data_IF_424242612759
#
_entry.id   IF_424242612759
#
_cell.length_a   1.000
_cell.length_b   1.000
_cell.length_c   1.000
_cell.angle_alpha   90.00
_cell.angle_beta   90.00
_cell.angle_gamma   90.00
#
_symmetry.space_group_name_H-M   'P 1'
#
loop_
_entity.id
_entity.type
_entity.pdbx_description
1 polymer ?
#
# COMPACT_ATOMS: atom_id res chain seq x y z
N UNK A 1 9.94 18.56 59.37
CA UNK A 1 10.21 19.39 57.87
C UNK A 1 11.52 19.38 57.39
N UNK A 2 11.66 18.52 56.03
CA UNK A 2 13.01 19.25 54.94
C UNK A 2 12.26 18.14 54.07
N UNK A 3 11.46 18.71 53.20
CA UNK A 3 11.29 18.16 51.50
C UNK A 3 12.03 18.56 50.74
N UNK A 4 13.03 17.71 49.76
CA UNK A 4 13.86 17.79 48.78
C UNK A 4 13.08 17.79 47.36
N UNK A 5 13.16 18.52 46.59
CA UNK A 5 13.17 18.16 45.12
C UNK A 5 12.55 17.27 44.28
N UNK A 6 11.10 16.96 43.07
CA UNK A 6 11.25 16.22 42.28
C UNK A 6 10.91 16.75 41.49
N UNK A 7 12.25 16.61 40.15
CA UNK A 7 12.21 17.35 38.72
C UNK A 7 10.54 16.64 38.18
N UNK A 8 9.62 16.82 37.33
CA UNK A 8 9.16 15.49 36.38
C UNK A 8 10.03 15.39 35.19
N UNK A 9 10.35 14.63 34.88
CA UNK A 9 10.52 14.00 33.65
C UNK A 9 9.39 14.00 32.56
N UNK A 10 9.18 15.02 31.64
CA UNK A 10 8.75 14.59 30.43
C UNK A 10 9.29 13.69 29.52
N UNK A 11 8.20 12.59 29.08
CA UNK A 11 8.18 11.52 28.44
C UNK A 11 7.88 12.11 26.96
N UNK A 12 9.07 11.59 25.72
CA UNK A 12 8.48 12.12 24.15
C UNK A 12 7.81 11.59 23.67
N UNK A 13 6.50 10.93 24.40
CA UNK A 13 5.27 10.20 23.66
C UNK A 13 4.29 11.49 22.70
N UNK A 14 4.53 12.28 23.53
CA UNK A 14 3.39 13.69 23.34
C UNK A 14 3.85 14.34 21.99
N UNK A 15 5.38 14.57 21.73
CA UNK A 15 5.17 15.07 19.85
C UNK A 15 4.63 14.09 18.35
N UNK A 16 4.36 12.97 18.78
CA UNK A 16 4.02 12.00 17.96
C UNK A 16 2.26 12.48 17.34
N UNK A 17 1.91 12.98 18.43
CA UNK A 17 -0.11 13.14 18.34
C UNK A 17 -0.43 14.62 17.71
N UNK A 18 1.29 15.42 17.28
CA UNK A 18 0.68 16.96 16.30
C UNK A 18 0.43 16.90 15.28
N UNK A 19 1.04 15.63 14.51
CA UNK A 19 1.39 15.24 13.32
C UNK A 19 -0.32 14.58 12.97
N UNK A 20 -0.97 13.66 13.53
CA UNK A 20 -2.52 12.90 13.73
C UNK A 20 -3.58 14.51 12.85
N UNK A 21 -3.45 15.54 13.06
CA UNK A 21 -4.18 16.46 13.04
C UNK A 21 -3.76 17.32 11.61
N UNK A 22 -2.82 16.85 11.16
CA UNK A 22 -2.58 17.70 9.84
C UNK A 22 -3.04 17.30 8.80
N UNK A 23 -3.05 15.74 8.56
CA UNK A 23 -3.50 14.67 7.52
C UNK A 23 -5.15 14.99 7.05
N UNK A 24 -5.90 15.47 8.64
CA UNK A 24 -7.37 15.67 8.84
C UNK A 24 -7.70 17.16 8.10
N UNK A 25 -6.85 17.92 8.87
CA UNK A 25 -7.15 19.47 8.75
C UNK A 25 -6.97 19.51 6.75
N UNK A 26 -5.95 19.10 6.27
CA UNK A 26 -6.10 19.62 4.82
C UNK A 26 -6.37 19.52 3.62
N UNK A 27 -7.33 17.93 3.71
CA UNK A 27 -8.24 17.61 2.84
C UNK A 27 -9.75 17.98 2.28
N UNK A 28 -10.38 18.30 3.39
CA UNK A 28 -11.70 19.42 3.67
C UNK A 28 -12.09 19.58 4.42
N UNK A 29 -12.20 21.55 4.41
CA UNK A 29 -13.45 22.00 5.17
C UNK A 29 -14.41 21.92 4.31
N UNK A 30 -15.45 20.50 4.36
CA UNK A 30 -16.83 20.76 3.85
C UNK A 30 -17.70 21.73 4.44
N UNK A 31 -18.18 22.84 4.21
CA UNK A 31 -19.39 23.55 4.98
C UNK A 31 -19.68 23.52 6.48
N UNK A 32 -19.30 24.65 6.96
CA UNK A 32 -20.04 24.99 7.97
C UNK A 32 -19.49 27.00 7.83
N UNK A 33 -20.94 27.60 7.80
CA UNK A 33 -20.72 28.84 8.01
C UNK A 33 -19.86 29.30 9.46
N UNK A 34 -18.87 29.63 9.30
CA UNK A 34 -18.70 30.41 10.77
C UNK A 34 -17.90 32.09 10.08
N UNK A 35 -18.79 33.49 10.07
CA UNK A 35 -18.48 34.82 9.77
C UNK A 35 -17.51 34.67 11.11
N UNK A 36 -16.06 35.15 10.46
CA UNK A 36 -14.97 35.56 10.88
C UNK A 36 -14.72 37.06 10.03
N UNK A 37 -15.24 37.82 10.79
CA UNK A 37 -14.98 39.51 9.91
C UNK A 37 -13.31 39.77 10.80
N UNK A 38 -12.35 39.92 9.91
CA UNK A 38 -11.36 40.42 9.63
C UNK A 38 -10.89 40.94 8.68
N UNK A 39 -10.41 42.38 8.59
CA UNK A 39 -10.26 43.52 7.76
C UNK A 39 -9.42 43.57 6.41
N UNK A 40 -9.74 44.35 5.79
CA UNK A 40 -9.25 44.47 3.95
C UNK A 40 -7.40 44.58 4.45
N UNK A 41 -6.82 44.07 3.24
CA UNK A 41 -5.74 44.06 3.32
C UNK A 41 -5.62 42.88 1.82
N UNK A 42 -5.58 44.03 0.86
CA UNK A 42 -4.97 43.30 -0.88
C UNK A 42 -4.35 42.60 -1.33
N UNK A 43 -4.53 40.68 -0.84
CA UNK A 43 -4.08 39.73 -0.97
C UNK A 43 -5.01 39.07 -2.14
N UNK A 44 -4.79 38.80 -3.34
CA UNK A 44 -5.66 37.41 -3.84
C UNK A 44 -5.46 36.38 -3.36
N UNK A 45 -6.60 36.23 -2.91
CA UNK A 45 -7.08 34.62 -2.21
C UNK A 45 -6.22 33.49 -2.92
N UNK A 46 -5.15 32.48 -2.19
CA UNK A 46 -4.88 31.18 -2.90
C UNK A 46 -6.11 30.89 -3.67
N UNK A 47 -5.63 30.58 -4.90
CA UNK A 47 -6.79 29.74 -5.96
C UNK A 47 -6.60 28.14 -4.98
N UNK A 48 -7.48 28.07 -4.52
CA UNK A 48 -8.17 26.35 -4.00
C UNK A 48 -7.33 25.46 -4.58
N UNK A 49 -6.70 24.80 -4.23
CA UNK A 49 -5.90 23.54 -4.89
C UNK A 49 -7.55 22.79 -5.03
N UNK A 50 -7.72 22.47 -6.46
CA UNK A 50 -8.65 21.37 -6.66
C UNK A 50 -8.46 19.97 -6.60
N UNK A 51 -8.25 19.36 -5.68
CA UNK A 51 -8.15 17.77 -5.59
C UNK A 51 -9.48 16.74 -6.47
N UNK A 52 -8.73 16.44 -7.27
CA UNK A 52 -9.51 15.75 -8.39
C UNK A 52 -9.95 14.28 -7.79
N UNK A 53 -10.77 13.68 -7.70
CA UNK A 53 -11.53 12.38 -6.98
C UNK A 53 -11.09 11.35 -7.92
N UNK A 54 -10.61 10.31 -7.75
CA UNK A 54 -10.52 9.43 -8.38
C UNK A 54 -11.93 8.17 -8.24
N UNK A 55 -12.46 8.08 -8.59
CA UNK A 55 -14.00 7.09 -7.89
C UNK A 55 -13.60 5.86 -8.13
N UNK A 56 -12.84 5.22 -9.37
CA UNK A 56 -12.19 4.22 -9.26
C UNK A 56 -11.95 4.10 -8.45
N UNK A 57 -10.65 4.19 -7.98
CA UNK A 57 -9.93 3.85 -6.73
C UNK A 57 -10.51 4.15 -5.23
N UNK A 58 -11.65 5.43 -5.12
CA UNK A 58 -12.39 5.38 -4.35
C UNK A 58 -13.55 3.67 -4.09
N UNK A 59 -13.77 3.64 -4.78
CA UNK A 59 -14.62 1.59 -5.08
C UNK A 59 -13.43 0.86 -4.56
N UNK A 60 -12.20 1.15 -5.28
CA UNK A 60 -12.05 -0.32 -4.72
C UNK A 60 -11.76 -0.38 -3.27
N UNK A 61 -11.85 0.64 -2.07
CA UNK A 61 -11.89 0.56 -0.70
C UNK A 61 -13.29 0.17 -0.36
N UNK A 62 -14.19 0.01 -0.95
CA UNK A 62 -15.46 -0.74 -0.65
C UNK A 62 -15.73 -1.97 -1.48
N UNK A 63 -14.85 -2.37 -2.77
CA UNK A 63 -15.30 -3.82 -2.67
C UNK A 63 -14.10 -4.78 -1.82
N UNK A 64 -13.36 -3.97 -1.40
CA UNK A 64 -12.31 -4.83 -0.49
C UNK A 64 -13.08 -5.74 0.32
N UNK A 65 -14.05 -4.38 1.75
CA UNK A 65 -14.45 -4.90 2.95
C UNK A 65 -14.92 -6.79 2.88
N UNK A 66 -15.79 -7.05 2.01
CA UNK A 66 -16.36 -7.73 2.47
C UNK A 66 -15.66 -9.03 2.15
N UNK A 67 -14.47 -9.08 0.87
CA UNK A 67 -13.41 -10.37 0.85
C UNK A 67 -12.34 -10.41 1.91
N UNK A 68 -12.41 -9.24 2.77
CA UNK A 68 -11.89 -8.95 3.66
C UNK A 68 -12.45 -10.15 5.11
N UNK A 69 -13.79 -9.38 5.17
CA UNK A 69 -14.44 -10.66 6.24
C UNK A 69 -14.44 -12.26 5.77
N UNK A 70 -14.95 -12.33 4.72
CA UNK A 70 -14.48 -13.85 3.99
C UNK A 70 -13.62 -14.24 4.46
N UNK A 71 -12.25 -14.02 3.77
CA UNK A 71 -10.98 -13.95 4.45
C UNK A 71 -10.59 -14.42 5.87
N UNK A 72 -11.09 -13.71 6.53
CA UNK A 72 -10.90 -13.70 7.89
C UNK A 72 -11.56 -14.84 8.75
N UNK A 73 -12.88 -14.75 8.73
CA UNK A 73 -13.47 -16.00 8.83
C UNK A 73 -12.74 -17.33 8.25
N UNK A 74 -12.40 -17.64 7.18
CA UNK A 74 -11.58 -18.62 6.50
C UNK A 74 -10.27 -18.75 7.67
N UNK A 75 -9.59 -17.41 7.64
CA UNK A 75 -8.38 -17.93 8.45
C UNK A 75 -8.81 -18.35 10.01
N UNK A 76 -9.81 -18.01 10.50
CA UNK A 76 -10.05 -18.71 11.86
C UNK A 76 -10.55 -19.57 12.04
N UNK A 77 -11.54 -20.38 11.14
CA UNK A 77 -11.85 -21.81 10.81
C UNK A 77 -10.45 -22.41 11.00
N UNK A 78 -9.82 -22.06 9.67
CA UNK A 78 -8.25 -22.93 9.34
C UNK A 78 -7.53 -23.25 10.53
N UNK A 79 -7.49 -22.09 11.90
CA UNK A 79 -6.23 -21.95 12.65
C UNK A 79 -7.59 -23.00 13.96
N UNK A 80 -8.49 -23.28 13.93
CA UNK A 80 -9.06 -24.64 14.88
C UNK A 80 -8.61 -25.80 14.54
N UNK A 81 -8.71 -26.65 15.46
CA UNK A 81 -8.11 -28.02 15.55
C UNK A 81 -8.88 -28.49 14.55
N UNK A 82 -10.13 -28.83 14.66
CA UNK A 82 -11.08 -29.13 14.10
C UNK A 82 -11.48 -28.65 13.17
N UNK A 83 -11.12 -27.59 12.41
CA UNK A 83 -11.40 -26.84 11.22
C UNK A 83 -13.27 -26.55 11.42
N UNK A 84 -13.34 -25.99 12.74
CA UNK A 84 -14.71 -25.61 13.03
C UNK A 84 -14.84 -24.85 14.28
N UNK A 85 -16.01 -24.21 14.00
CA UNK A 85 -15.76 -22.45 14.68
C UNK A 85 -16.99 -23.03 15.34
N UNK A 86 -17.19 -22.72 16.61
CA UNK A 86 -18.67 -22.82 17.35
C UNK A 86 -19.00 -21.38 17.73
N UNK A 87 -20.55 -21.29 16.48
CA UNK A 87 -20.94 -19.86 16.91
C UNK A 87 -20.77 -19.01 18.38
N UNK A 88 -21.21 -19.69 18.87
CA UNK A 88 -20.92 -19.27 20.50
C UNK A 88 -19.24 -18.33 20.59
N UNK A 89 -18.38 -18.92 20.27
CA UNK A 89 -16.88 -18.34 20.07
C UNK A 89 -16.67 -17.56 19.14
N UNK A 90 -17.38 -17.22 17.94
CA UNK A 90 -16.77 -16.26 17.52
C UNK A 90 -17.09 -14.83 17.62
N UNK A 91 -17.84 -14.48 18.88
CA UNK A 91 -17.79 -13.44 19.28
C UNK A 91 -15.94 -12.91 20.02
N UNK A 92 -15.60 -13.96 20.80
CA UNK A 92 -14.11 -13.64 21.24
C UNK A 92 -13.10 -14.37 19.82
N UNK A 93 -13.49 -14.27 18.90
CA UNK A 93 -12.47 -14.04 18.00
C UNK A 93 -12.43 -12.84 17.15
N UNK A 94 -13.97 -12.04 16.91
CA UNK A 94 -13.88 -11.05 16.12
C UNK A 94 -14.16 -9.82 17.16
N UNK A 95 -14.80 -10.12 18.05
CA UNK A 95 -15.49 -8.79 18.90
C UNK A 95 -16.64 -9.01 18.45
N UNK A 96 -17.91 -8.27 19.79
CA UNK A 96 -18.94 -7.83 19.97
C UNK A 96 -19.56 -7.02 18.65
N UNK A 97 -19.04 -6.18 18.02
CA UNK A 97 -19.29 -5.18 17.02
C UNK A 97 -19.17 -6.13 15.57
N UNK A 98 -17.92 -6.32 15.40
CA UNK A 98 -18.17 -7.43 14.38
C UNK A 98 -18.65 -9.09 14.12
N UNK A 99 -19.12 -9.47 15.15
CA UNK A 99 -19.56 -10.31 15.24
C UNK A 99 -20.87 -10.97 13.96
N UNK A 100 -21.54 -9.73 13.76
CA UNK A 100 -22.77 -9.52 13.34
C UNK A 100 -22.49 -9.73 11.73
N UNK A 101 -21.35 -8.87 10.97
CA UNK A 101 -20.75 -8.90 9.88
C UNK A 101 -20.70 -10.46 9.60
N UNK A 102 -20.07 -11.08 10.36
CA UNK A 102 -19.80 -12.75 10.36
C UNK A 102 -20.93 -13.51 10.50
N UNK A 103 -21.76 -13.36 11.10
CA UNK A 103 -23.14 -13.87 10.96
C UNK A 103 -24.06 -13.89 9.65
N UNK A 104 -23.37 -12.31 9.12
CA UNK A 104 -24.39 -12.10 7.67
C UNK A 104 -23.91 -12.90 6.07
N UNK A 105 -22.41 -13.18 6.65
CA UNK A 105 -21.77 -13.72 5.47
C UNK A 105 -21.72 -15.38 5.55
N UNK A 106 -22.00 -15.75 6.58
CA UNK A 106 -22.27 -17.06 7.36
C UNK A 106 -23.30 -17.49 6.35
N UNK A 107 -24.30 -17.05 6.83
CA UNK A 107 -26.17 -16.98 6.48
C UNK A 107 -25.98 -16.99 4.68
N UNK A 108 -25.01 -15.83 4.34
CA UNK A 108 -25.29 -15.24 2.87
C UNK A 108 -24.70 -16.01 2.17
N UNK A 109 -23.31 -16.51 2.66
CA UNK A 109 -22.77 -17.41 1.36
C UNK A 109 -22.33 -18.86 1.55
N UNK A 110 -23.63 -19.75 1.54
CA UNK A 110 -23.72 -21.49 2.01
C UNK A 110 -22.84 -22.19 1.25
N UNK A 111 -22.34 -21.71 0.11
CA UNK A 111 -20.98 -22.21 -0.81
C UNK A 111 -20.27 -22.13 -0.32
N UNK A 112 -19.42 -21.17 0.84
CA UNK A 112 -18.49 -21.28 1.33
C UNK A 112 -18.54 -21.71 2.54
N UNK A 113 -19.58 -20.98 3.27
CA UNK A 113 -19.79 -21.82 4.64
C UNK A 113 -20.88 -22.37 4.48
N UNK A 114 -20.59 -23.74 5.45
CA UNK A 114 -21.33 -24.05 6.44
C UNK A 114 -22.02 -24.35 7.95
N UNK A 115 -23.20 -24.45 8.38
CA UNK A 115 -22.93 -24.76 9.93
C UNK A 115 -23.78 -25.95 10.32
N UNK A 116 -22.76 -26.40 10.71
CA UNK A 116 -23.60 -28.01 11.37
C UNK A 116 -23.59 -27.67 12.67
N UNK A 117 -24.51 -28.77 13.52
CA UNK A 117 -25.25 -28.99 14.68
C UNK A 117 -26.28 -28.64 14.92
N UNK A 118 -27.03 -29.58 15.25
CA UNK A 118 -28.99 -29.76 16.00
C UNK A 118 -28.93 -29.70 17.14
N UNK A 119 -29.98 -30.20 17.24
CA UNK A 119 -30.77 -30.84 18.79
C UNK A 119 -30.07 -30.92 20.39
N UNK A 120 -28.31 -31.56 19.78
CA UNK A 120 -27.35 -32.72 20.76
C UNK A 120 -26.81 -31.79 20.31
N UNK A 121 -25.87 -30.66 19.42
CA UNK A 121 -25.14 -30.38 19.31
C UNK A 121 -24.73 -28.92 18.73
N UNK A 122 -23.87 -28.52 19.44
CA UNK A 122 -23.67 -26.92 19.42
C UNK A 122 -23.45 -26.46 18.17
N UNK A 123 -23.89 -25.03 17.60
CA UNK A 123 -23.82 -25.12 16.00
C UNK A 123 -22.25 -24.48 16.01
N UNK A 124 -21.69 -24.76 14.82
CA UNK A 124 -20.00 -24.52 14.55
C UNK A 124 -20.40 -24.51 13.26
N UNK A 125 -19.88 -23.28 12.68
CA UNK A 125 -19.36 -22.87 11.38
C UNK A 125 -18.09 -23.49 11.02
N UNK A 126 -18.49 -24.08 9.42
CA UNK A 126 -17.26 -24.85 8.51
C UNK A 126 -16.84 -24.62 6.93
N UNK A 127 -15.67 -24.45 6.73
CA UNK A 127 -16.17 -24.45 5.08
C UNK A 127 -16.82 -25.66 4.68
N UNK A 128 -17.33 -24.87 3.21
CA UNK A 128 -17.80 -26.09 2.69
C UNK A 128 -16.98 -27.17 1.90
N UNK A 129 -17.65 -28.33 1.40
CA UNK A 129 -16.15 -28.96 0.86
C UNK A 129 -15.74 -28.68 -0.59
N UNK A 130 -16.20 -27.90 -0.89
CA UNK A 130 -15.47 -26.86 -2.41
C UNK A 130 -14.97 -26.14 -1.96
N UNK A 131 -15.28 -25.39 -0.76
CA UNK A 131 -14.33 -23.95 -0.49
C UNK A 131 -12.75 -24.29 0.58
N UNK A 132 -12.97 -25.95 0.99
CA UNK A 132 -11.82 -26.95 1.81
C UNK A 132 -11.08 -27.06 0.87
N UNK A 133 -11.54 -27.68 -0.61
CA UNK A 133 -10.63 -27.99 -1.92
C UNK A 133 -9.59 -26.72 -2.45
N UNK A 134 -10.49 -25.65 -2.46
CA UNK A 134 -9.95 -24.26 -2.64
C UNK A 134 -9.02 -23.83 -1.70
N UNK A 135 -9.36 -23.94 -0.48
CA UNK A 135 -8.64 -23.11 0.77
C UNK A 135 -7.79 -24.47 0.70
N UNK A 136 -7.19 -25.37 0.60
CA UNK A 136 -5.49 -26.05 0.39
C UNK A 136 -4.90 -25.88 -0.54
N UNK A 137 -5.00 -24.56 -1.53
CA UNK A 137 -4.35 -24.66 -2.36
C UNK A 137 -3.29 -23.48 -2.17
N UNK A 138 -3.61 -23.08 -0.91
CA UNK A 138 -3.35 -21.61 -0.22
C UNK A 138 -1.72 -22.04 0.48
N UNK A 139 -1.32 -22.98 0.60
CA UNK A 139 -0.21 -23.41 0.80
C UNK A 139 0.62 -23.48 -0.20
N UNK A 140 0.17 -23.94 -1.32
CA UNK A 140 0.97 -23.89 -2.90
C UNK A 140 1.07 -22.02 -3.29
N UNK A 141 -0.24 -21.20 -2.99
CA UNK A 141 0.05 -19.52 -3.23
C UNK A 141 1.01 -19.45 -2.07
N UNK A 142 1.36 -20.06 -1.45
CA UNK A 142 2.25 -19.15 -0.29
C UNK A 142 3.91 -19.72 -0.50
N UNK A 143 4.25 -20.50 -0.70
CA UNK A 143 5.28 -21.44 -1.92
C UNK A 143 5.61 -20.64 -2.93
N UNK A 144 4.38 -20.22 -3.82
CA UNK A 144 5.05 -19.30 -5.28
C UNK A 144 5.25 -17.90 -4.61
N UNK A 145 4.91 -17.85 -3.30
CA UNK A 145 4.80 -16.08 -2.94
C UNK A 145 6.71 -15.82 -2.10
N UNK A 146 6.90 -16.91 -1.56
CA UNK A 146 8.10 -17.07 -0.74
C UNK A 146 9.68 -16.20 -1.64
N UNK A 147 9.62 -16.75 -3.11
CA UNK A 147 11.05 -15.82 -3.76
C UNK A 147 10.36 -14.49 -3.84
N UNK A 148 8.96 -13.58 -4.06
CA UNK A 148 8.75 -12.61 -4.22
C UNK A 148 9.14 -12.10 -2.81
N UNK A 149 8.54 -12.36 -1.53
CA UNK A 149 8.80 -11.79 -0.65
C UNK A 149 10.45 -11.54 -0.29
N UNK A 150 11.66 -12.45 -0.13
CA UNK A 150 12.60 -12.30 -0.29
C UNK A 150 13.03 -11.32 -0.62
N UNK A 151 12.83 -10.83 -2.13
CA UNK A 151 12.89 -10.18 -3.05
C UNK A 151 12.61 -9.02 -2.70
N UNK A 152 11.37 -8.52 -2.49
CA UNK A 152 10.83 -7.20 -1.87
C UNK A 152 11.34 -7.15 -0.67
N UNK A 153 11.57 -7.97 0.24
CA UNK A 153 12.15 -7.54 1.77
C UNK A 153 13.61 -7.20 1.48
N UNK A 154 14.33 -7.59 0.73
CA UNK A 154 15.88 -7.67 0.17
C UNK A 154 15.53 -5.97 -0.12
N UNK A 155 14.86 -5.61 -1.18
CA UNK A 155 15.03 -4.32 -1.91
C UNK A 155 14.40 -3.24 -1.16
N UNK A 156 13.52 -3.89 0.07
CA UNK A 156 12.93 -2.72 1.06
C UNK A 156 13.69 -2.18 1.66
N UNK A 157 15.22 -3.11 2.30
CA UNK A 157 15.97 -2.96 3.23
C UNK A 157 17.23 -1.89 2.21
N UNK A 158 17.40 -2.17 0.58
CA UNK A 158 18.37 -1.69 0.11
C UNK A 158 17.46 0.01 0.15
N UNK A 159 16.44 0.40 0.14
CA UNK A 159 15.75 1.49 0.34
C UNK A 159 16.08 2.40 1.06
N UNK A 160 15.75 1.78 2.28
CA UNK A 160 16.87 2.40 3.63
C UNK A 160 18.40 2.51 3.45
N UNK A 161 18.45 3.77 4.39
CA UNK A 161 19.34 4.98 4.41
C UNK A 161 20.88 3.62 4.62
N UNK A 162 20.70 2.41 5.85
CA UNK A 162 21.73 2.02 6.16
C UNK A 162 21.23 0.70 5.91
N UNK A 163 20.56 0.67 5.08
CA UNK A 163 19.98 -1.10 4.48
C UNK A 163 19.49 -1.78 5.96
N UNK A 164 18.55 -1.17 6.92
CA UNK A 164 18.22 -1.78 8.22
C UNK A 164 16.59 -0.93 8.39
N UNK A 165 16.28 -1.81 8.65
CA UNK A 165 14.85 -1.35 9.29
C UNK A 165 13.79 -1.80 10.60
N UNK A 166 13.94 -1.10 11.01
CA UNK A 166 13.01 -1.42 12.72
C UNK A 166 12.08 -2.41 12.51
N UNK A 167 12.12 -3.75 13.20
CA UNK A 167 11.09 -4.91 12.88
C UNK A 167 9.95 -4.09 13.48
N UNK A 168 9.35 -3.46 14.28
CA UNK A 168 8.25 -2.47 14.29
C UNK A 168 7.73 -2.34 13.53
N UNK A 169 8.77 -1.39 12.60
CA UNK A 169 8.17 -0.96 10.72
C UNK A 169 7.50 -1.62 10.08
N UNK A 170 8.19 -2.96 10.02
CA UNK A 170 8.20 -4.09 8.91
C UNK A 170 6.61 -4.79 9.57
N UNK A 171 6.30 -5.15 10.77
CA UNK A 171 5.50 -5.59 11.59
C UNK A 171 4.16 -4.71 11.27
N UNK A 172 3.92 -3.78 11.08
CA UNK A 172 3.18 -2.36 10.49
C UNK A 172 2.99 -2.53 9.01
N UNK A 173 3.89 -3.05 8.62
CA UNK A 173 3.33 -3.20 6.88
C UNK A 173 2.98 -4.77 6.41
N UNK A 174 3.46 -5.37 7.18
CA UNK A 174 3.86 -7.06 6.89
C UNK A 174 1.97 -7.93 6.00
N UNK A 175 0.76 -7.39 7.05
CA UNK A 175 0.01 -7.66 5.71
C UNK A 175 0.08 -6.86 4.31
N UNK A 176 0.46 -6.16 4.19
CA UNK A 176 0.35 -5.29 2.93
C UNK A 176 1.79 -5.85 2.29
N UNK A 177 3.08 -6.47 2.29
CA UNK A 177 3.60 -6.85 1.75
C UNK A 177 3.50 -8.32 1.57
N UNK A 178 2.11 -8.90 2.24
CA UNK A 178 1.95 -10.28 2.13
C UNK A 178 2.90 -11.41 2.81
N UNK A 179 4.01 -10.80 4.03
CA UNK A 179 4.43 -11.60 4.95
C UNK A 179 3.77 -12.45 5.78
N UNK A 180 4.24 -13.49 5.76
CA UNK A 180 3.78 -14.43 7.20
C UNK A 180 3.22 -13.68 8.46
N UNK A 181 2.34 -14.06 9.39
CA UNK A 181 2.37 -13.51 10.34
C UNK A 181 3.57 -13.68 11.69
N UNK A 182 4.07 -14.98 11.36
CA UNK A 182 5.29 -15.58 11.93
C UNK A 182 6.65 -15.72 11.06
N UNK A 183 6.56 -14.92 10.40
CA UNK A 183 8.14 -14.51 9.25
C UNK A 183 9.02 -14.49 9.54
N UNK A 184 9.51 -14.15 11.14
CA UNK A 184 10.40 -13.75 11.94
C UNK A 184 11.21 -15.77 12.52
N UNK A 185 10.34 -16.51 12.27
CA UNK A 185 10.31 -17.20 13.01
C UNK A 185 10.63 -18.26 11.57
N UNK A 186 9.73 -18.15 10.40
CA UNK A 186 9.39 -18.98 8.91
C UNK A 186 9.93 -18.56 8.04
N UNK A 187 10.77 -17.08 7.79
CA UNK A 187 10.42 -16.73 6.78
C UNK A 187 12.19 -16.42 6.84
N UNK A 188 12.50 -16.50 7.69
CA UNK A 188 14.28 -14.87 8.03
C UNK A 188 14.94 -15.99 7.96
N UNK A 189 15.07 -16.74 9.31
CA UNK A 189 15.74 -18.12 9.45
C UNK A 189 16.17 -19.10 8.42
N UNK A 190 15.40 -18.79 6.82
CA UNK A 190 15.66 -20.07 6.04
C UNK A 190 16.56 -18.97 5.16
N UNK A 191 16.95 -17.79 5.02
CA UNK A 191 17.85 -16.79 4.38
C UNK A 191 18.58 -16.34 5.19
N UNK A 192 19.60 -16.42 6.50
CA UNK A 192 20.73 -16.36 6.81
C UNK A 192 21.21 -14.99 6.40
N UNK A 193 22.17 -15.54 4.85
CA UNK A 193 22.69 -14.40 4.16
C UNK A 193 22.33 -13.54 3.37
N UNK A 194 20.65 -13.08 3.72
CA UNK A 194 20.45 -12.25 3.22
C UNK A 194 19.57 -11.58 4.18
N UNK A 195 19.31 -12.04 5.64
CA UNK A 195 18.80 -11.41 6.50
C UNK A 195 19.37 -11.38 8.03
N UNK A 196 19.48 -10.13 8.97
CA UNK A 196 20.23 -10.24 10.21
C UNK A 196 19.36 -9.54 11.06
N UNK A 197 19.04 -9.88 12.00
CA UNK A 197 18.57 -8.92 13.14
C UNK A 197 19.51 -8.83 14.44
N UNK A 198 19.04 -7.41 14.13
CA UNK A 198 20.09 -6.58 15.22
C UNK A 198 19.55 -5.95 16.20
N UNK A 199 20.24 -5.50 17.31
CA UNK A 199 19.22 -4.57 18.15
C UNK A 199 20.49 -3.51 17.81
N UNK A 200 19.50 -2.18 18.20
CA UNK A 200 20.12 -1.09 17.65
C UNK A 200 19.42 -0.08 18.70
N UNK A 201 20.46 0.79 19.51
CA UNK A 201 19.53 1.45 20.63
C UNK A 201 18.37 0.87 21.54
N UNK A 202 18.57 -0.64 21.92
CA UNK A 202 17.39 -0.98 22.49
C UNK A 202 16.24 -1.53 21.43
N UNK A 203 15.70 -1.56 20.31
CA UNK A 203 14.92 -1.85 19.16
C UNK A 203 15.83 -2.93 18.20
N UNK A 204 15.07 -3.87 17.80
CA UNK A 204 15.32 -4.96 17.18
C UNK A 204 15.17 -4.28 15.83
N UNK A 205 16.17 -4.49 15.22
CA UNK A 205 15.93 -4.06 13.37
C UNK A 205 16.47 -5.46 12.51
N UNK A 206 15.78 -5.63 11.22
CA UNK A 206 16.49 -6.37 9.93
C UNK A 206 17.41 -5.63 9.59
N UNK A 207 17.71 -5.65 9.09
CA UNK A 207 19.64 -5.33 8.30
C UNK A 207 19.97 -6.28 7.28
N UNK A 208 19.76 -5.98 6.40
CA UNK A 208 20.41 -6.69 4.97
C UNK A 208 21.74 -6.80 4.83
N UNK A 209 22.22 -8.19 4.90
CA UNK A 209 23.65 -9.18 4.84
C UNK A 209 24.19 -8.48 3.43
N UNK A 210 23.29 -8.82 2.70
CA UNK A 210 24.80 -9.04 1.64
C UNK A 210 23.62 -7.73 0.45
N UNK A 211 24.47 -6.63 -0.02
CA UNK A 211 23.64 -5.86 -1.10
C UNK A 211 23.95 -6.94 -2.59
N UNK A 212 22.89 -6.28 -3.29
CA UNK A 212 22.42 -7.26 -4.54
C UNK A 212 22.61 -5.84 -5.52
N UNK A 213 23.22 -5.78 -6.53
CA UNK A 213 22.83 -4.89 -7.55
C UNK A 213 21.99 -5.20 -8.59
N UNK A 214 21.76 -6.30 -8.38
CA UNK A 214 21.02 -6.88 -9.62
C UNK A 214 19.06 -6.84 -9.06
N UNK A 215 19.23 -6.77 -7.95
CA UNK A 215 18.18 -5.69 -7.61
C UNK A 215 17.73 -4.53 -7.72
N UNK A 216 18.51 -3.84 -7.85
CA UNK A 216 18.90 -2.08 -7.46
C UNK A 216 18.63 -1.50 -9.22
N UNK A 217 17.49 -2.18 -8.83
CA UNK A 217 16.16 -1.80 -10.29
C UNK A 217 14.42 -1.60 -10.08
N UNK A 218 14.26 -0.42 -10.36
CA UNK A 218 12.58 -0.06 -9.29
C UNK A 218 11.80 -0.77 -10.90
N UNK A 219 10.71 -0.95 -9.83
CA UNK A 219 9.26 -1.15 -10.82
C UNK A 219 9.42 0.12 -12.07
N UNK A 220 9.79 0.66 -12.08
CA UNK A 220 9.22 1.48 -13.04
C UNK A 220 10.48 1.29 -14.15
N UNK A 221 11.43 1.01 -13.77
CA UNK A 221 12.80 1.14 -14.91
C UNK A 221 12.46 -0.42 -15.38
N UNK A 222 11.91 -1.35 -14.66
CA UNK A 222 11.50 -2.85 -14.85
C UNK A 222 10.64 -2.57 -16.11
N UNK A 223 9.17 -1.84 -15.88
CA UNK A 223 8.32 -1.53 -16.78
C UNK A 223 8.50 -1.04 -18.27
N UNK A 224 9.88 0.16 -18.06
CA UNK A 224 10.22 0.67 -19.20
C UNK A 224 10.86 -0.11 -20.24
N UNK A 225 11.38 -0.70 -19.89
CA UNK A 225 12.47 -1.77 -20.29
C UNK A 225 11.25 -2.35 -21.07
N UNK A 226 10.68 -3.36 -20.28
CA UNK A 226 9.34 -4.14 -21.09
C UNK A 226 8.95 -3.72 -22.00
N UNK A 227 8.18 -2.43 -22.11
CA UNK A 227 7.19 -1.33 -23.19
C UNK A 227 8.71 -1.46 -23.89
N UNK A 228 9.70 -1.26 -24.12
CA UNK A 228 10.96 -0.87 -25.38
C UNK A 228 11.10 -2.06 -25.59
N UNK A 229 11.09 -3.52 -25.16
CA UNK A 229 10.95 -4.52 -25.86
C UNK A 229 9.56 -4.83 -26.97
N UNK A 230 8.33 -4.72 -26.62
CA UNK A 230 7.53 -5.18 -27.05
C UNK A 230 7.00 -3.84 -28.33
N UNK A 231 7.69 -2.56 -28.48
CA UNK A 231 7.64 -1.67 -29.17
C UNK A 231 8.61 -1.24 -30.50
N UNK A 232 9.34 -2.66 -30.91
CA UNK A 232 10.61 -2.37 -31.79
C UNK A 232 10.02 -2.07 -33.01
N UNK A 233 8.62 -2.17 -33.31
CA UNK A 233 8.22 -2.50 -34.97
C UNK A 233 7.74 -0.75 -35.22
N UNK A 234 8.54 0.65 -34.47
CA UNK A 234 8.00 1.92 -35.31
C UNK A 234 9.01 3.13 -35.16
N UNK A 235 9.07 3.47 -36.11
CA UNK A 235 10.07 4.92 -36.61
C UNK A 235 9.92 5.51 -35.38
N UNK A 236 11.27 6.38 -34.95
CA UNK A 236 11.55 6.95 -33.93
C UNK A 236 11.38 8.51 -34.50
N UNK A 237 10.05 9.20 -33.95
CA UNK A 237 9.98 10.58 -34.18
C UNK A 237 10.36 10.66 -33.09
N UNK A 238 10.87 11.81 -32.65
CA UNK A 238 11.47 12.37 -31.74
C UNK A 238 10.52 12.24 -30.63
N UNK A 239 11.19 12.01 -29.07
CA UNK A 239 9.67 11.94 -28.36
C UNK A 239 9.69 12.81 -27.91
N UNK A 240 7.96 13.50 -27.88
CA UNK A 240 7.24 14.23 -27.60
C UNK A 240 6.22 13.93 -26.30
N UNK A 241 6.08 14.85 -25.27
CA UNK A 241 5.26 14.73 -24.14
C UNK A 241 3.70 14.35 -24.88
N UNK A 242 2.81 13.33 -24.96
CA UNK A 242 1.68 13.26 -25.09
C UNK A 242 0.61 14.31 -24.53
N UNK A 243 -0.70 14.46 -25.10
CA UNK A 243 -1.29 15.27 -24.50
C UNK A 243 -2.28 14.76 -22.98
N UNK A 244 -2.10 13.83 -22.30
CA UNK A 244 -2.11 12.76 -21.38
C UNK A 244 -0.89 13.01 -20.15
N UNK A 245 0.33 13.37 -20.80
CA UNK A 245 1.19 13.99 -20.15
C UNK A 245 2.11 13.35 -20.12
N UNK A 246 1.89 12.05 -21.08
CA UNK A 246 3.18 10.87 -20.32
C UNK A 246 4.43 11.41 -21.49
N UNK A 247 5.22 10.43 -21.37
CA UNK A 247 6.41 10.88 -22.30
C UNK A 247 7.52 9.75 -22.31
N UNK A 248 7.97 9.06 -23.54
CA UNK A 248 8.17 7.88 -23.96
C UNK A 248 9.94 7.82 -23.64
N UNK A 249 10.26 7.98 -22.15
CA UNK A 249 11.90 8.65 -21.87
C UNK A 249 12.05 7.69 -20.99
N UNK A 250 13.59 7.37 -20.75
CA UNK A 250 14.00 6.55 -20.11
C UNK A 250 13.99 6.82 -18.37
N UNK A 251 13.14 7.99 -18.37
CA UNK A 251 13.77 8.70 -16.63
C UNK A 251 12.04 9.05 -16.11
N UNK A 252 11.01 8.66 -17.76
CA UNK A 252 9.80 9.16 -17.26
C UNK A 252 8.75 8.46 -16.05
N UNK A 253 8.09 9.01 -15.60
CA UNK A 253 6.92 8.21 -14.60
C UNK A 253 5.84 7.91 -15.58
N UNK A 254 4.80 6.93 -15.42
CA UNK A 254 3.61 7.04 -16.08
C UNK A 254 2.76 7.67 -15.54
N UNK A 255 2.06 8.18 -16.17
CA UNK A 255 0.94 9.10 -15.40
C UNK A 255 -0.52 8.81 -15.93
N UNK A 256 -1.39 8.50 -15.04
CA UNK A 256 -2.68 8.90 -15.32
C UNK A 256 -3.54 9.90 -14.19
N UNK A 257 -4.18 10.94 -15.25
CA UNK A 257 -4.47 11.74 -14.77
C UNK A 257 -6.52 11.24 -14.62
N UNK A 258 -6.77 12.40 -13.81
CA UNK A 258 -8.38 11.99 -13.46
C UNK A 258 -9.31 12.49 -14.45
N UNK A 259 -10.25 11.63 -14.98
CA UNK A 259 -11.35 12.63 -16.15
C UNK A 259 -11.58 13.62 -15.41
N UNK A 260 -11.42 14.75 -16.05
CA UNK A 260 -11.67 16.26 -16.26
C UNK A 260 -10.71 17.01 -16.00
N UNK A 261 -9.68 16.68 -15.73
CA UNK A 261 -8.11 17.35 -15.27
C UNK A 261 -7.61 17.88 -17.13
N UNK A 262 -7.09 19.06 -16.69
CA UNK A 262 -7.30 19.59 -18.42
C UNK A 262 -5.73 20.78 -18.33
N UNK A 263 -5.10 19.75 -18.31
CA UNK A 263 -3.53 20.45 -18.08
C UNK A 263 -3.34 22.11 -18.94
N UNK A 264 -3.19 23.35 -18.68
CA UNK A 264 -2.83 24.02 -20.15
C UNK A 264 -1.27 23.85 -20.17
N UNK A 265 -0.73 24.30 -21.37
CA UNK A 265 0.37 24.02 -21.69
C UNK A 265 1.82 24.53 -21.41
N UNK A 266 1.46 25.54 -20.59
CA UNK A 266 2.81 25.74 -19.33
C UNK A 266 3.00 24.59 -18.29
N UNK A 267 1.71 24.19 -18.19
CA UNK A 267 1.73 23.12 -16.72
C UNK A 267 2.79 21.57 -17.75
N UNK A 268 2.00 21.24 -19.11
CA UNK A 268 2.76 20.23 -20.08
C UNK A 268 3.87 20.81 -20.06
N UNK A 269 4.54 21.68 -20.38
CA UNK A 269 6.17 22.05 -20.31
C UNK A 269 6.83 21.94 -19.32
N UNK A 270 6.56 21.94 -17.92
CA UNK A 270 6.90 21.82 -16.45
C UNK A 270 7.02 20.56 -16.56
N UNK A 271 5.85 19.81 -16.60
CA UNK A 271 6.05 18.39 -16.56
C UNK A 271 6.74 17.28 -17.94
N UNK A 272 7.26 18.04 -19.00
CA UNK A 272 7.89 17.39 -20.14
C UNK A 272 9.35 17.57 -19.19
N UNK A 273 9.86 18.88 -19.06
CA UNK A 273 11.17 19.02 -17.97
C UNK A 273 11.46 18.00 -17.20
N UNK A 274 10.33 17.90 -15.78
CA UNK A 274 10.28 16.89 -14.87
C UNK A 274 10.65 15.61 -15.46
N UNK A 275 9.66 14.75 -16.67
CA UNK A 275 9.87 14.19 -17.01
C UNK A 275 11.25 13.50 -18.04
N UNK A 276 11.49 14.46 -18.85
CA UNK A 276 12.95 14.20 -18.99
C UNK A 276 14.45 14.19 -17.86
N UNK A 277 13.98 15.30 -17.05
CA UNK A 277 14.90 15.19 -15.82
C UNK A 277 15.46 13.52 -15.68
N UNK A 278 16.72 13.71 -15.20
CA UNK A 278 17.83 12.07 -15.36
C UNK A 278 16.85 12.30 -13.45
N UNK A 279 16.78 10.42 -13.56
CA UNK A 279 16.04 10.06 -12.31
C UNK A 279 17.26 8.96 -11.61
N UNK A 280 17.71 10.08 -10.73
CA UNK A 280 18.54 9.20 -9.54
C UNK A 280 17.77 8.43 -9.01
N UNK A 281 18.17 6.92 -9.06
CA UNK A 281 17.88 5.75 -8.47
C UNK A 281 17.60 5.63 -7.27
N UNK A 282 16.20 5.33 -6.88
CA UNK A 282 16.05 4.73 -4.81
C UNK A 282 17.03 4.06 -4.19
N UNK A 283 17.79 3.08 -5.25
CA UNK A 283 18.64 2.44 -4.36
C UNK A 283 20.35 3.28 -4.31
N UNK A 284 20.27 4.03 -4.51
CA UNK A 284 21.39 4.92 -4.27
C UNK A 284 21.37 5.83 -3.01
N UNK A 285 22.63 5.43 -1.78
CA UNK A 285 22.20 6.47 0.05
C UNK A 285 21.86 7.86 -0.84
N UNK A 286 20.53 7.84 0.09
CA UNK A 286 20.10 9.32 0.27
C UNK A 286 21.13 10.24 1.12
N UNK A 287 21.62 10.51 1.21
CA UNK A 287 22.91 10.80 1.96
C UNK A 287 23.23 12.11 1.24
N UNK A 288 23.64 11.36 -0.23
CA UNK A 288 24.35 11.80 -1.29
C UNK A 288 24.04 13.38 -2.00
N UNK A 289 22.27 13.53 -1.51
CA UNK A 289 21.76 14.06 -1.88
C UNK A 289 21.18 15.68 -1.48
N UNK A 290 21.04 16.85 -1.72
CA UNK A 290 20.56 17.97 -1.43
C UNK A 290 19.32 17.63 -1.78
N UNK A 291 18.67 18.86 -0.41
CA UNK A 291 17.14 18.69 -0.09
C UNK A 291 17.07 19.97 -1.65
N UNK A 292 17.51 20.51 -1.75
CA UNK A 292 17.57 22.05 -2.57
C UNK A 292 17.52 21.12 -4.39
N UNK A 293 17.77 20.59 -4.27
CA UNK A 293 18.18 19.73 -5.60
C UNK A 293 17.24 19.18 -6.09
N UNK A 294 16.37 19.74 -7.49
CA UNK A 294 15.20 19.32 -8.29
C UNK A 294 15.05 17.92 -8.41
N UNK A 295 16.59 17.19 -8.57
CA UNK A 295 16.82 15.83 -9.03
C UNK A 295 16.43 15.19 -7.50
N UNK A 296 17.07 15.29 -6.44
CA UNK A 296 16.40 14.87 -4.94
C UNK A 296 15.10 14.78 -4.84
N UNK A 297 14.08 16.17 -5.31
CA UNK A 297 12.91 15.86 -5.50
C UNK A 297 11.92 14.73 -5.98
N UNK A 298 12.70 14.01 -7.75
CA UNK A 298 12.31 13.53 -8.10
C UNK A 298 12.82 12.31 -8.15
N UNK A 299 13.64 12.21 -7.05
CA UNK A 299 14.15 10.58 -6.16
C UNK A 299 13.03 10.47 -5.19
N UNK A 300 12.99 11.36 -3.88
CA UNK A 300 11.55 11.21 -3.35
C UNK A 300 10.67 10.73 -3.82
N UNK A 301 10.47 11.47 -5.43
CA UNK A 301 8.97 10.73 -5.99
C UNK A 301 8.68 9.02 -6.32
N UNK A 302 10.29 8.78 -6.82
CA UNK A 302 10.40 7.71 -7.50
C UNK A 302 10.99 6.41 -5.90
N UNK A 303 11.64 7.07 -4.76
CA UNK A 303 11.79 5.82 -3.31
C UNK A 303 9.98 5.60 -2.62
N UNK A 304 9.14 6.54 -3.00
CA UNK A 304 7.83 6.71 -2.75
C UNK A 304 6.85 5.80 -3.64
N UNK A 305 7.06 5.70 -4.75
CA UNK A 305 6.65 4.95 -6.00
C UNK A 305 7.50 3.37 -5.79
N UNK A 306 8.69 3.25 -5.59
CA UNK A 306 9.20 2.11 -5.29
C UNK A 306 8.49 1.33 -4.27
N UNK A 307 8.56 2.38 -2.65
CA UNK A 307 7.77 1.93 -1.87
C UNK A 307 6.07 0.92 -2.12
N UNK A 308 5.44 1.48 -2.53
CA UNK A 308 4.45 1.02 -3.11
C UNK A 308 4.56 -0.29 -4.16
N UNK A 309 5.31 -0.18 -5.04
CA UNK A 309 5.40 -1.52 -5.55
C UNK A 309 6.07 -2.08 -5.23
N UNK A 310 6.52 -2.80 -3.47
CA UNK A 310 6.81 -3.48 -3.18
C UNK A 310 5.60 -4.43 -2.64
N UNK A 311 4.33 -3.29 -2.19
CA UNK A 311 2.98 -3.73 -1.41
C UNK A 311 2.46 -4.75 -2.43
N UNK A 312 1.42 -5.68 -2.04
CA UNK A 312 0.54 -6.75 -2.56
C UNK A 312 -0.56 -5.99 -3.90
N UNK A 313 -1.16 -4.82 -2.77
CA UNK A 313 -2.15 -4.28 -3.81
C UNK A 313 -1.52 -2.77 -4.00
N UNK A 314 -0.30 -2.42 -4.24
CA UNK A 314 0.38 -1.39 -4.73
C UNK A 314 -0.19 0.13 -4.05
N UNK A 315 -0.44 0.05 -2.45
CA UNK A 315 -1.09 0.95 -1.95
C UNK A 315 -0.39 0.79 -0.23
N UNK A 316 -0.15 2.06 0.21
CA UNK A 316 -0.28 1.78 1.89
C UNK A 316 -0.91 2.97 2.56
N UNK A 317 -1.32 3.13 3.84
CA UNK A 317 -2.23 4.25 4.68
C UNK A 317 -0.93 5.25 5.02
N UNK A 318 -1.31 6.35 5.11
CA UNK A 318 -0.35 7.46 5.35
C UNK A 318 0.30 7.16 6.58
N UNK A 319 -0.34 6.70 7.59
CA UNK A 319 0.09 6.40 8.51
C UNK A 319 1.24 5.12 8.11
N UNK A 320 1.25 4.13 7.46
CA UNK A 320 2.01 3.37 7.00
C UNK A 320 3.74 4.22 6.35
N UNK A 321 3.28 5.07 5.57
CA UNK A 321 4.11 5.73 5.27
C UNK A 321 4.71 6.53 5.62
N UNK A 322 4.35 7.16 6.80
CA UNK A 322 5.12 7.93 7.64
C UNK A 322 5.99 6.95 8.50
N UNK A 323 5.89 5.59 8.70
CA UNK A 323 6.57 5.32 9.87
C UNK A 323 8.24 4.70 8.64
N UNK A 324 7.99 5.21 7.76
CA UNK A 324 9.29 4.93 6.98
C UNK A 324 10.36 6.69 6.92
N UNK A 325 9.61 7.26 7.73
CA UNK A 325 9.96 8.66 7.62
C UNK A 325 11.22 9.53 7.32
N UNK A 326 11.72 8.65 8.95
CA UNK A 326 13.77 8.49 8.82
C UNK A 326 13.85 7.41 8.16
N UNK A 327 13.98 6.29 7.74
CA UNK A 327 14.63 5.46 7.36
C UNK A 327 15.08 6.11 5.13
N UNK A 328 13.92 6.01 5.37
CA UNK A 328 13.83 6.54 3.61
C UNK A 328 14.28 8.11 3.45
N UNK A 329 14.70 9.18 4.61
CA UNK A 329 14.62 10.75 4.82
C UNK A 329 13.33 10.99 3.68
N UNK A 330 12.11 10.39 3.83
CA UNK A 330 10.53 11.11 3.21
C UNK A 330 10.96 12.82 4.12
N UNK A 331 10.07 13.63 2.77
CA UNK A 331 10.52 15.05 3.37
C UNK A 331 9.48 15.35 4.46
N UNK A 332 9.05 16.50 5.08
CA UNK A 332 8.31 16.55 6.28
C UNK A 332 6.56 17.25 5.93
N UNK A 333 6.97 17.77 4.63
CA UNK A 333 5.46 17.94 3.81
C UNK A 333 5.16 16.34 2.71
N UNK A 334 5.13 15.30 3.44
CA UNK A 334 4.79 14.15 2.59
C UNK A 334 3.53 14.32 1.97
N UNK A 335 2.30 14.68 2.53
CA UNK A 335 1.20 14.99 2.07
C UNK A 335 1.11 15.57 0.78
N UNK A 336 1.74 16.78 0.70
CA UNK A 336 2.07 18.40 -0.34
C UNK A 336 2.98 17.17 -1.10
N UNK A 337 3.88 16.50 -1.17
CA UNK A 337 4.64 15.96 -2.39
C UNK A 337 3.32 15.12 -2.76
N UNK A 338 3.01 14.01 -2.66
CA UNK A 338 1.81 13.00 -2.91
C UNK A 338 0.79 14.20 -3.64
N UNK A 339 0.02 15.26 -3.14
CA UNK A 339 -0.63 15.64 -4.00
C UNK A 339 -0.08 16.27 -5.38
N UNK A 340 0.96 17.13 -5.22
CA UNK A 340 1.45 17.68 -6.34
C UNK A 340 1.91 16.51 -7.73
N UNK A 341 2.60 15.22 -6.88
CA UNK A 341 2.44 13.88 -7.98
C UNK A 341 1.04 12.85 -8.18
N UNK A 342 -0.14 14.32 -8.55
CA UNK A 342 -1.72 13.29 -8.65
C UNK A 342 -1.74 12.98 -9.70
N UNK A 343 -0.58 12.98 -10.33
CA UNK A 343 -0.45 11.76 -12.03
C UNK A 343 -0.17 10.44 -11.83
N UNK A 344 0.69 10.31 -10.32
CA UNK A 344 1.51 9.57 -10.08
C UNK A 344 0.87 8.38 -8.58
N UNK A 345 0.22 9.53 -7.82
CA UNK A 345 -0.06 8.98 -6.46
C UNK A 345 -1.55 9.52 -6.32
N UNK A 346 -2.56 8.60 -5.88
CA UNK A 346 -4.04 9.03 -5.65
C UNK A 346 -4.31 8.60 -4.01
N UNK A 347 -4.65 9.65 -3.62
CA UNK A 347 -5.01 9.72 -1.61
C UNK A 347 -6.43 9.60 -1.49
N UNK A 348 -6.86 8.75 -0.81
CA UNK A 348 -8.66 8.26 -0.54
C UNK A 348 -8.74 8.72 0.83
N UNK A 349 -9.71 8.52 1.45
CA UNK A 349 -10.28 9.10 2.84
C UNK A 349 -11.46 8.31 3.01
N UNK A 350 -11.52 6.97 2.02
CA UNK A 350 -12.93 6.18 1.94
C UNK A 350 -11.88 4.97 2.90
N UNK A 351 -12.50 5.17 3.58
CA UNK A 351 -11.91 3.98 5.31
C UNK A 351 -11.91 4.59 6.24
N UNK A 352 -10.94 3.82 7.26
CA UNK A 352 -10.72 4.42 8.67
C UNK A 352 -9.56 4.91 8.47
N UNK A 353 -8.81 5.02 7.55
CA UNK A 353 -7.19 5.57 7.21
C UNK A 353 -7.32 6.51 6.09
N UNK A 354 -6.25 7.57 5.87
CA UNK A 354 -6.10 7.92 4.45
C UNK A 354 -5.51 6.66 4.07
N UNK A 355 -5.77 6.69 2.81
CA UNK A 355 -4.84 5.77 1.75
C UNK A 355 -4.39 6.16 0.54
N UNK A 356 -2.74 5.84 0.41
CA UNK A 356 -2.14 6.55 -1.11
C UNK A 356 -1.96 5.05 -1.53
N UNK A 357 -2.73 5.17 -3.25
CA UNK A 357 -2.09 4.58 -4.51
C UNK A 357 -1.31 4.65 -5.17
N UNK A 358 -0.85 3.69 -6.09
CA UNK A 358 -0.03 3.94 -7.23
C UNK A 358 -0.95 3.67 -8.17
N UNK A 359 -1.55 4.98 -8.93
CA UNK A 359 -2.84 4.72 -9.76
C UNK A 359 -1.81 4.08 -11.94
N UNK A 360 -0.85 3.90 -11.65
CA UNK A 360 -0.63 3.15 -12.60
C UNK A 360 -0.54 1.84 -12.63
N UNK A 361 -0.37 0.88 -11.21
CA UNK A 361 -1.07 -0.19 -10.83
C UNK A 361 -2.58 -0.69 -11.28
N UNK A 362 -3.44 0.25 -11.02
CA UNK A 362 -4.72 0.08 -11.39
C UNK A 362 -5.08 0.28 -12.68
N UNK A 363 -6.46 -0.45 -13.30
CA UNK A 363 -7.06 -0.41 -14.37
C UNK A 363 -8.60 -0.13 -14.12
N UNK A 364 -8.70 1.24 -13.90
CA UNK A 364 -10.39 1.54 -13.16
C UNK A 364 -10.01 0.88 -11.66
N UNK A 365 -10.99 -0.07 -11.14
CA UNK A 365 -10.77 -0.44 -9.88
C UNK A 365 -10.49 -1.88 -10.02
N UNK A 366 -9.62 -2.39 -10.83
CA UNK A 366 -8.69 -3.30 -11.11
C UNK A 366 -7.44 -3.44 -10.63
N UNK A 367 -6.66 -4.19 -9.78
CA UNK A 367 -5.15 -4.36 -9.82
C UNK A 367 -4.45 -5.05 -11.11
N UNK A 368 -3.46 -4.27 -11.99
CA UNK A 368 -3.30 -5.10 -12.74
C UNK A 368 -2.06 -6.03 -12.71
N UNK A 369 -1.38 -6.24 -11.95
CA UNK A 369 -0.36 -7.31 -11.64
C UNK A 369 -0.95 -7.72 -9.88
N UNK A 370 -1.18 -8.91 -10.40
CA UNK A 370 -1.57 -9.35 -8.40
C UNK A 370 -0.64 -10.64 -8.72
N UNK A 371 -0.53 -10.78 -7.43
CA UNK A 371 0.56 -11.61 -6.73
C UNK A 371 0.19 -13.40 -6.38
N UNK A 372 0.78 -14.37 -6.48
CA UNK A 372 0.25 -15.37 -6.24
C UNK A 372 -1.06 -15.91 -5.40
N UNK A 373 -0.46 -15.15 -4.31
CA UNK A 373 -1.76 -14.75 -2.73
C UNK A 373 -2.73 -14.34 -2.75
N UNK A 374 -2.91 -13.08 -3.77
CA UNK A 374 -3.79 -12.46 -4.32
C UNK A 374 -4.88 -12.86 -5.41
N UNK A 375 -4.35 -13.89 -6.48
CA UNK A 375 -4.73 -14.77 -6.86
C UNK A 375 -5.63 -15.64 -6.44
N UNK A 376 -4.89 -16.57 -5.36
CA UNK A 376 -5.60 -16.96 -4.64
C UNK A 376 -7.09 -16.56 -4.16
N UNK A 377 -6.53 -15.02 -3.29
CA UNK A 377 -7.61 -14.91 -2.61
C UNK A 377 -8.76 -14.86 -3.64
N UNK A 378 -8.65 -14.00 -4.81
CA UNK A 378 -9.91 -13.65 -5.54
C UNK A 378 -10.27 -15.37 -5.79
N UNK A 379 -10.05 -16.05 -6.40
CA UNK A 379 -10.18 -17.49 -6.79
C UNK A 379 -11.38 -17.93 -5.45
N UNK A 380 -11.03 -18.08 -4.04
CA UNK A 380 -11.44 -18.49 -2.57
C UNK A 380 -13.21 -17.32 -2.84
N UNK A 381 -12.52 -16.20 -3.11
CA UNK A 381 -13.70 -14.94 -2.76
C UNK A 381 -15.34 -15.06 -3.94
N UNK A 382 -14.68 -15.81 -5.37
CA UNK A 382 -15.46 -15.75 -6.52
C UNK A 382 -16.21 -17.47 -6.10
N UNK A 383 -16.17 -18.46 -5.05
CA UNK A 383 -17.34 -18.99 -4.70
C UNK A 383 -18.48 -18.10 -3.98
N UNK A 384 -18.27 -16.90 -3.98
CA UNK A 384 -19.36 -16.38 -3.56
C UNK A 384 -20.24 -16.22 -4.56
N UNK A 385 -20.23 -16.87 -5.54
CA UNK A 385 -20.95 -16.62 -7.30
C UNK A 385 -21.13 -15.21 -7.36
N UNK A 386 -20.49 -14.49 -6.91
CA UNK A 386 -19.83 -13.40 -8.16
C UNK A 386 -18.48 -13.79 -9.20
N UNK A 387 -19.61 -13.91 -10.32
CA UNK A 387 -18.59 -13.80 -11.23
C UNK A 387 -18.00 -12.75 -11.42
N UNK A 388 -16.49 -12.92 -11.05
CA UNK A 388 -15.30 -11.83 -11.45
C UNK A 388 -15.80 -11.49 -13.07
N UNK A 389 -15.75 -10.07 -13.20
CA UNK A 389 -15.70 -9.51 -14.60
C UNK A 389 -14.52 -10.47 -15.33
N UNK A 390 -14.56 -11.41 -15.47
CA UNK A 390 -13.14 -11.78 -16.46
C UNK A 390 -12.84 -11.55 -17.71
N UNK A 391 -11.38 -11.16 -17.94
CA UNK A 391 -10.66 -10.67 -18.76
C UNK A 391 -11.54 -11.23 -20.07
N UNK A 392 -12.07 -9.76 -20.80
CA UNK A 392 -11.95 -10.17 -23.04
C UNK A 392 -10.46 -10.71 -23.31
N UNK A 393 -10.47 -12.12 -23.12
CA UNK A 393 -9.51 -12.55 -24.26
C UNK A 393 -9.46 -11.58 -25.42
N UNK A 394 -8.61 -10.70 -25.58
CA UNK A 394 -8.49 -10.23 -26.70
C UNK A 394 -6.94 -11.66 -27.29
N UNK A 395 -7.61 -12.26 -27.58
CA UNK A 395 -7.19 -13.05 -29.14
C UNK A 395 -7.17 -12.17 -29.84
N UNK A 396 -6.00 -11.78 -30.56
CA UNK A 396 -4.92 -11.63 -31.86
C UNK A 396 -3.83 -10.62 -31.41
#
# INVERSE_FOLDING_TARGET
HKVTCFSPILSPVLHRLSVFFSFHSILFKTHSKSKQMHKTSGGRRPKKKVYHRVHELDKVMDLQKKPSVILKLKSIIQSQKNQSLLLRDLEKEVGFIQKWNFIAVIEKYPSIFHVSGGHKTPPAVMLNRKAEKVAAEEAAANELMEPILVKNLRKLLMLSVDCRLPLETIDFIQPELGLPSDFKKSLLPKFPEFFCVKDVHGRSHLELGNWDSSLAITAREERWLHERILNTSGHSKRPRISKDGNFPGPFAFHLKFPVGFRPNMSYLQELEKWQKMEFPSPYLNAKRFEVSDPKARKRVVAVLHELLSLTMEKRLTSAQLDAFHSELRLPARLLLCLIKHHGIFYITNKGARSTVFLKEAYDGSRLVDKCPLLMFRDKFVALTGRRDIEPSSHAI
#
